data_IF_821699409848
#
_entry.id   IF_821699409848
#
_cell.length_a   1.000
_cell.length_b   1.000
_cell.length_c   1.000
_cell.angle_alpha   90.00
_cell.angle_beta   90.00
_cell.angle_gamma   90.00
#
_symmetry.space_group_name_H-M   'P 1'
#
loop_
_entity.id
_entity.type
_entity.pdbx_description
1 polymer ?
#
# COMPACT_ATOMS: atom_id res chain seq x y z
N UNK A 1 -10.98 -28.59 -9.66
CA UNK A 1 -12.29 -28.09 -8.65
C UNK A 1 -11.52 -28.12 -7.05
N UNK A 2 -11.25 -29.42 -6.56
CA UNK A 2 -10.55 -28.85 -5.44
C UNK A 2 -8.88 -27.99 -5.64
N UNK A 3 -8.19 -28.45 -6.80
CA UNK A 3 -7.25 -27.68 -7.54
C UNK A 3 -7.16 -26.01 -7.64
N UNK A 4 -8.35 -25.62 -7.81
CA UNK A 4 -8.74 -24.31 -8.20
C UNK A 4 -9.10 -23.30 -6.84
N UNK A 5 -9.65 -24.31 -5.53
CA UNK A 5 -9.64 -23.84 -4.94
C UNK A 5 -8.64 -23.43 -3.58
N UNK A 6 -7.42 -24.48 -4.03
CA UNK A 6 -6.34 -24.32 -3.46
C UNK A 6 -5.47 -22.81 -4.34
N UNK A 7 -5.84 -23.15 -5.09
CA UNK A 7 -4.73 -22.00 -6.19
C UNK A 7 -5.31 -20.75 -5.33
N UNK A 8 -6.81 -20.34 -5.57
CA UNK A 8 -7.56 -18.91 -4.68
C UNK A 8 -7.00 -18.90 -3.30
N UNK A 9 -6.55 -20.15 -2.81
CA UNK A 9 -6.16 -20.19 -1.53
C UNK A 9 -4.79 -19.63 -0.95
N UNK A 10 -3.92 -19.66 -2.07
CA UNK A 10 -2.59 -19.69 -2.79
C UNK A 10 -2.57 -18.42 -2.80
N UNK A 11 -3.50 -17.55 -3.69
CA UNK A 11 -3.69 -16.10 -3.60
C UNK A 11 -3.94 -15.28 -2.62
N UNK A 12 -4.93 -15.75 -1.56
CA UNK A 12 -4.86 -15.20 -0.85
C UNK A 12 -3.83 -14.60 0.35
N UNK A 13 -2.73 -16.00 0.57
CA UNK A 13 -1.96 -15.44 1.12
C UNK A 13 -0.66 -14.75 0.72
N UNK A 14 -0.74 -14.66 -1.05
CA UNK A 14 0.30 -14.21 -1.50
C UNK A 14 0.58 -12.62 -1.02
N UNK A 15 1.60 -12.06 -1.23
CA UNK A 15 1.62 -10.65 -0.78
C UNK A 15 0.81 -9.42 -1.89
N UNK A 16 0.25 -8.50 -1.33
CA UNK A 16 0.34 -7.33 -2.75
C UNK A 16 0.50 -6.46 -2.34
N UNK A 17 0.80 -5.42 -3.29
CA UNK A 17 1.38 -3.83 -2.98
C UNK A 17 -0.22 -3.80 -2.93
N UNK A 18 -0.03 -2.83 -1.70
CA UNK A 18 -1.53 -2.07 -1.24
C UNK A 18 -1.07 -0.78 -0.77
N UNK A 19 -2.07 0.62 -1.09
CA UNK A 19 -2.01 1.74 -0.02
C UNK A 19 -2.91 1.84 0.90
N UNK A 20 -3.16 2.17 1.66
CA UNK A 20 -3.81 1.77 2.48
C UNK A 20 -4.03 3.34 3.40
N UNK A 21 -5.12 4.10 3.63
CA UNK A 21 -5.54 4.86 4.10
C UNK A 21 -6.05 4.33 5.80
N UNK A 22 -5.95 5.55 6.63
CA UNK A 22 -6.82 5.47 7.81
C UNK A 22 -7.72 6.52 8.45
N UNK A 23 -8.41 6.60 9.72
CA UNK A 23 -9.85 7.36 9.96
C UNK A 23 -8.77 9.07 10.53
N UNK A 24 -7.63 8.47 10.57
CA UNK A 24 -6.44 9.87 11.65
C UNK A 24 -5.51 10.53 10.14
N UNK A 25 -6.03 10.13 8.79
CA UNK A 25 -5.46 10.94 7.43
C UNK A 25 -4.14 9.79 7.26
N UNK A 26 -4.10 8.78 7.56
CA UNK A 26 -2.65 7.94 7.73
C UNK A 26 -2.69 7.02 6.11
N UNK A 27 -1.48 8.06 5.31
CA UNK A 27 -1.71 7.16 3.93
C UNK A 27 -0.13 6.06 3.78
N UNK A 28 -0.69 4.79 3.88
CA UNK A 28 0.44 4.24 3.86
C UNK A 28 0.76 3.33 3.00
N UNK A 29 1.79 2.87 2.24
CA UNK A 29 2.22 1.72 0.89
C UNK A 29 3.27 0.88 1.99
N UNK A 30 2.06 -0.56 1.36
CA UNK A 30 2.87 -1.51 1.97
C UNK A 30 2.49 -2.88 1.25
N UNK A 31 2.86 -4.00 1.44
CA UNK A 31 2.53 -5.40 1.07
C UNK A 31 1.54 -6.12 2.26
N UNK A 32 0.72 -6.71 1.77
CA UNK A 32 -0.24 -7.35 2.59
C UNK A 32 -0.35 -8.75 1.72
N UNK A 33 -1.17 -9.71 2.77
CA UNK A 33 -1.63 -10.67 2.57
C UNK A 33 -3.19 -11.07 2.59
N UNK A 34 -3.75 -10.17 3.34
CA UNK A 34 -4.63 -10.55 3.76
C UNK A 34 -5.46 -8.79 3.59
N UNK A 35 -6.37 -8.60 2.70
CA UNK A 35 -6.84 -7.03 2.58
C UNK A 35 -8.55 -6.84 3.32
N UNK A 36 -8.76 -8.07 3.82
CA UNK A 36 -10.54 -7.78 4.36
C UNK A 36 -10.58 -7.32 6.11
N UNK A 37 -10.98 -6.64 6.51
CA UNK A 37 -11.49 -6.66 7.22
C UNK A 37 -11.05 -5.23 8.25
N UNK A 38 -11.31 -4.53 9.37
CA UNK A 38 -10.87 -3.31 9.81
C UNK A 38 -9.22 -3.59 9.56
N UNK A 39 -8.57 -4.31 9.80
CA UNK A 39 -6.74 -4.05 10.67
C UNK A 39 -6.16 -4.48 9.40
N UNK A 40 -5.07 -4.21 8.99
CA UNK A 40 -4.54 -4.89 7.94
C UNK A 40 -2.66 -4.96 8.42
N UNK A 41 -2.26 -5.82 8.19
CA UNK A 41 -0.47 -5.77 8.54
C UNK A 41 0.58 -5.54 7.20
N UNK A 42 1.11 -4.61 6.85
CA UNK A 42 2.04 -4.34 6.12
C UNK A 42 3.16 -4.37 6.54
N UNK A 43 3.85 -5.50 5.51
CA UNK A 43 5.21 -5.58 5.28
C UNK A 43 5.83 -4.71 4.64
N UNK A 44 7.35 -3.62 5.23
CA UNK A 44 7.93 -3.07 4.64
C UNK A 44 7.42 -1.73 4.29
N UNK A 45 6.40 -1.19 5.29
CA UNK A 45 5.49 -0.25 4.98
C UNK A 45 6.36 0.82 4.73
N UNK A 46 5.46 2.00 4.31
CA UNK A 46 6.44 3.47 4.31
C UNK A 46 4.75 4.07 4.62
N UNK A 47 5.42 5.44 5.56
CA UNK A 47 4.05 6.13 5.00
C UNK A 47 4.41 7.67 4.78
N UNK A 48 3.29 7.76 3.73
CA UNK A 48 3.33 8.94 3.02
C UNK A 48 3.09 10.25 3.68
N UNK A 49 3.71 10.67 4.17
CA UNK A 49 4.24 12.14 4.86
C UNK A 49 3.56 12.95 4.91
N UNK A 50 3.69 13.14 3.28
CA UNK A 50 3.25 14.78 1.71
C UNK A 50 3.21 13.72 0.55
N UNK A 51 2.30 14.68 0.33
CA UNK A 51 2.02 14.83 -1.31
C UNK A 51 1.96 15.85 -2.43
N UNK A 52 2.42 15.64 -3.22
CA UNK A 52 2.03 17.43 -4.02
C UNK A 52 0.88 17.06 -4.72
N UNK A 53 0.21 18.02 -5.31
CA UNK A 53 -0.56 17.95 -6.34
C UNK A 53 -0.61 17.17 -7.77
N UNK A 54 0.40 17.16 -8.16
CA UNK A 54 0.89 16.28 -9.53
C UNK A 54 0.64 14.73 -8.90
N UNK A 55 0.48 14.23 -7.91
CA UNK A 55 0.45 12.98 -7.84
C UNK A 55 -1.01 12.55 -8.05
N UNK A 56 -2.29 13.69 -7.52
CA UNK A 56 -3.62 13.44 -8.57
C UNK A 56 -4.20 12.44 -7.01
N UNK A 57 -3.57 12.63 -5.82
CA UNK A 57 -4.42 12.29 -5.08
C UNK A 57 -4.04 10.74 -4.11
N UNK A 58 -5.10 10.38 -3.67
CA UNK A 58 -4.76 9.14 -2.83
C UNK A 58 -5.00 7.66 -4.06
N UNK A 59 -5.96 8.07 -5.32
CA UNK A 59 -6.07 6.57 -6.04
C UNK A 59 -4.39 7.18 -7.10
N UNK A 60 -4.01 7.83 -6.90
CA UNK A 60 -2.77 8.66 -8.53
C UNK A 60 -1.97 8.12 -7.36
N UNK A 61 -1.87 8.01 -6.29
CA UNK A 61 -0.33 7.47 -5.54
C UNK A 61 -0.81 6.00 -5.84
N UNK A 62 -1.45 5.55 -5.90
CA UNK A 62 -1.91 4.04 -6.23
C UNK A 62 -1.70 3.55 -7.69
N UNK A 63 -1.51 4.08 -8.39
CA UNK A 63 -1.47 4.33 -10.12
C UNK A 63 -0.62 4.58 -10.57
N UNK A 64 0.41 5.50 -9.86
CA UNK A 64 1.60 5.68 -10.68
C UNK A 64 2.86 6.18 -9.21
N UNK A 65 2.34 6.15 -8.15
CA UNK A 65 3.48 6.08 -7.13
C UNK A 65 3.52 7.89 -6.63
N UNK A 66 4.71 7.95 -5.49
CA UNK A 66 5.14 9.62 -5.07
C UNK A 66 5.92 10.01 -6.20
N UNK A 67 5.19 11.37 -6.86
CA UNK A 67 6.87 12.08 -7.14
C UNK A 67 7.75 12.43 -6.18
N UNK A 68 9.04 13.45 -7.07
CA UNK A 68 9.78 13.72 -6.04
C UNK A 68 9.26 14.64 -5.11
N UNK A 69 8.66 15.33 -5.02
CA UNK A 69 8.13 15.82 -4.30
C UNK A 69 7.15 15.73 -3.21
N UNK A 70 6.91 14.55 -2.79
CA UNK A 70 6.44 13.96 -1.90
C UNK A 70 7.48 13.50 -0.93
N UNK A 71 6.84 13.33 0.35
CA UNK A 71 7.65 12.59 1.70
C UNK A 71 7.23 11.55 1.69
N UNK A 72 8.40 10.47 1.94
CA UNK A 72 7.89 9.23 2.57
C UNK A 72 8.85 8.92 3.33
N UNK A 73 8.56 8.29 4.20
CA UNK A 73 9.52 7.97 5.39
C UNK A 73 9.64 6.27 5.29
N UNK A 74 10.76 6.10 5.99
CA UNK A 74 11.57 4.53 5.85
C UNK A 74 10.20 3.23 5.95
N UNK A 75 11.11 2.41 5.77
CA UNK A 75 10.48 1.10 5.76
C UNK A 75 10.17 0.25 6.90
N UNK A 76 9.18 -0.16 7.53
CA UNK A 76 8.78 -0.94 8.51
C UNK A 76 7.90 -1.71 8.26
N UNK A 77 7.86 -2.79 9.20
CA UNK A 77 6.56 -3.58 9.20
C UNK A 77 5.35 -2.98 10.34
N UNK A 78 4.46 -2.74 10.27
CA UNK A 78 3.29 -2.06 10.85
C UNK A 78 1.86 -2.96 10.76
N UNK A 79 1.10 -2.99 12.02
CA UNK A 79 -0.11 -3.00 11.84
C UNK A 79 -1.42 -1.76 12.27
N UNK A 80 -2.35 -1.76 10.92
CA UNK A 80 -2.71 -0.38 11.13
C UNK A 80 -4.55 -0.72 11.27
N UNK A 81 -5.16 0.09 12.50
CA UNK A 81 -6.17 -0.31 12.61
C UNK A 81 -7.21 0.58 11.99
N UNK A 82 -8.62 0.41 12.15
CA UNK A 82 -9.04 2.18 12.03
C UNK A 82 -9.04 2.49 10.20
N UNK A 83 -8.62 1.18 9.75
CA UNK A 83 -8.02 1.43 8.03
C UNK A 83 -9.32 1.70 7.31
N UNK A 84 -9.65 2.67 6.68
CA UNK A 84 -10.92 3.28 5.81
C UNK A 84 -11.02 2.98 4.14
N UNK A 85 -9.49 2.85 3.56
CA UNK A 85 -9.76 2.33 1.97
C UNK A 85 -8.40 1.91 2.36
N UNK A 86 -8.58 1.13 1.07
CA UNK A 86 -7.19 -0.16 0.65
C UNK A 86 -7.61 -0.02 -1.32
N UNK A 87 -6.46 0.31 -1.33
CA UNK A 87 -6.25 0.28 -3.18
C UNK A 87 -4.93 -0.32 -3.20
N UNK A 88 -4.82 -1.20 -4.62
CA UNK A 88 -4.39 -2.10 -5.23
C UNK A 88 -3.10 -1.16 -5.82
N UNK A 89 -1.81 -1.65 -5.53
CA UNK A 89 -1.03 -0.34 -6.37
C UNK A 89 -0.28 -1.62 -7.57
N UNK A 90 -0.26 -0.69 -8.88
CA UNK A 90 -0.25 -0.78 -10.29
C UNK A 90 1.63 -1.16 -9.84
N UNK A 91 2.19 -1.96 -11.22
CA UNK A 91 3.66 -1.82 -11.06
C UNK A 91 4.13 -0.69 -11.24
N UNK A 92 3.76 -0.02 -12.07
CA UNK A 92 4.53 1.03 -12.16
C UNK A 92 4.57 2.17 -10.10
N UNK A 93 3.91 1.93 -9.30
CA UNK A 93 3.55 2.68 -8.31
C UNK A 93 4.28 1.95 -7.51
N UNK A 94 4.17 0.60 -7.51
CA UNK A 94 4.91 -0.26 -6.69
C UNK A 94 6.77 0.28 -6.96
N UNK A 95 6.96 0.15 -7.89
CA UNK A 95 8.96 0.85 -8.35
C UNK A 95 9.00 1.74 -7.87
N UNK A 96 7.95 3.39 -8.24
CA UNK A 96 8.19 4.18 -7.81
C UNK A 96 8.01 4.14 -6.13
N UNK A 97 7.13 4.07 -5.31
CA UNK A 97 7.31 3.87 -3.80
C UNK A 97 8.81 3.24 -3.74
N UNK A 98 9.03 1.44 -4.23
CA UNK A 98 10.51 1.33 -3.77
C UNK A 98 11.65 2.14 -4.08
N UNK A 99 11.29 3.11 -4.91
CA UNK A 99 12.89 3.95 -5.06
C UNK A 99 12.62 5.08 -4.44
N UNK A 100 11.76 5.44 -3.68
CA UNK A 100 11.47 6.72 -3.55
C UNK A 100 12.55 7.19 -2.39
N UNK A 101 13.48 7.80 -2.38
CA UNK A 101 14.25 8.18 -0.86
C UNK A 101 13.97 8.73 0.23
N UNK A 102 13.58 8.12 1.42
CA UNK A 102 13.27 8.43 2.69
C UNK A 102 13.83 10.02 2.95
N UNK A 103 12.58 11.10 3.49
CA UNK A 103 13.50 11.91 3.91
C UNK A 103 12.35 12.65 5.24
#
# INVERSE_FOLDING_TARGET
MATKKIASKSKQNAERAVLVTTEHRGVFFGYARDVDGATITLRAARNCVYWSADVKGFLGLAATGPSSACRVGPRADITLRAITCVALCSDAAVRAWEAQPWK
#
